data_IF_638067227085
#
_entry.id   IF_638067227085
#
_cell.length_a   1.000
_cell.length_b   1.000
_cell.length_c   1.000
_cell.angle_alpha   90.00
_cell.angle_beta   90.00
_cell.angle_gamma   90.00
#
_symmetry.space_group_name_H-M   'P 1'
#
loop_
_entity.id
_entity.type
_entity.pdbx_description
1 polymer ?
#
# COMPACT_ATOMS: atom_id res chain seq x y z
N UNK A 1 -36.52 -6.71 -24.68
CA UNK A 1 -35.66 -7.58 -24.85
C UNK A 1 -35.55 -8.45 -23.99
N UNK A 2 -35.50 -9.87 -24.12
CA UNK A 2 -35.41 -11.19 -23.20
C UNK A 2 -34.33 -11.45 -22.78
N UNK A 3 -33.03 -10.45 -23.39
CA UNK A 3 -31.85 -10.46 -22.94
C UNK A 3 -31.39 -9.16 -22.08
N UNK A 4 -32.14 -8.53 -21.42
CA UNK A 4 -32.01 -7.01 -20.72
C UNK A 4 -31.97 -8.55 -19.10
N UNK A 5 -30.76 -7.57 -18.26
CA UNK A 5 -31.37 -8.25 -16.86
C UNK A 5 -30.70 -7.34 -16.20
N UNK A 6 -31.72 -6.70 -14.87
CA UNK A 6 -31.45 -5.56 -14.35
C UNK A 6 -31.02 -6.31 -12.56
N UNK A 7 -29.90 -5.23 -12.43
CA UNK A 7 -29.00 -5.71 -11.11
C UNK A 7 -29.47 -4.66 -10.23
N UNK A 8 -30.17 -4.78 -8.92
CA UNK A 8 -30.22 -3.83 -7.91
C UNK A 8 -28.95 -3.65 -7.53
N UNK A 9 -28.18 -2.89 -7.51
CA UNK A 9 -26.90 -2.63 -6.75
C UNK A 9 -26.87 -1.62 -5.41
N UNK A 10 -26.61 -2.56 -4.57
CA UNK A 10 -26.76 -1.79 -3.05
C UNK A 10 -24.96 -1.69 -2.76
N UNK A 11 -24.40 -0.71 -2.45
CA UNK A 11 -22.94 -0.77 -2.06
C UNK A 11 -22.69 -0.31 -0.80
N UNK A 12 -22.73 -1.87 0.12
CA UNK A 12 -22.58 -1.17 1.35
C UNK A 12 -20.70 -1.45 1.40
N UNK A 13 -20.26 -0.88 2.20
CA UNK A 13 -19.00 -0.47 1.90
C UNK A 13 -18.46 0.02 3.33
N UNK A 14 -17.19 -0.23 3.85
CA UNK A 14 -16.40 0.05 4.69
C UNK A 14 -15.65 1.38 4.71
N UNK A 15 -16.20 2.08 4.69
CA UNK A 15 -15.12 3.73 4.26
C UNK A 15 -14.10 4.15 5.40
N UNK A 16 -14.34 3.74 6.92
CA UNK A 16 -13.49 3.96 8.35
C UNK A 16 -12.81 2.61 7.87
N UNK A 17 -12.74 1.53 7.32
CA UNK A 17 -12.27 0.18 7.65
C UNK A 17 -12.74 -0.76 8.97
N UNK A 18 -14.36 -0.27 9.45
CA UNK A 18 -14.55 -0.91 10.68
C UNK A 18 -16.18 -0.94 10.12
N UNK A 19 -16.81 0.55 10.25
CA UNK A 19 -18.32 0.46 10.08
C UNK A 19 -19.20 -0.09 8.65
N UNK A 20 -19.87 -0.78 8.35
CA UNK A 20 -20.60 -1.35 7.14
C UNK A 20 -21.46 -0.05 7.11
N UNK A 21 -21.70 0.76 5.55
CA UNK A 21 -22.49 1.49 4.93
C UNK A 21 -22.81 1.40 4.22
N UNK A 22 -24.05 1.84 3.91
CA UNK A 22 -24.44 1.72 2.51
C UNK A 22 -24.39 3.64 2.22
N UNK A 23 -23.52 3.39 1.15
CA UNK A 23 -23.28 4.49 0.53
C UNK A 23 -23.83 5.15 -0.93
N UNK A 24 -23.59 6.19 -1.61
CA UNK A 24 -23.98 6.74 -2.55
C UNK A 24 -22.81 6.65 -3.73
N UNK A 25 -22.21 6.10 -4.54
CA UNK A 25 -21.35 6.34 -5.57
C UNK A 25 -20.06 7.64 -5.25
N UNK A 26 -21.50 8.76 -5.19
CA UNK A 26 -20.14 10.34 -5.17
C UNK A 26 -19.39 9.71 -3.40
N UNK A 27 -19.89 9.55 -2.72
CA UNK A 27 -19.43 8.79 -1.34
C UNK A 27 -18.24 7.87 -1.38
N UNK A 28 -18.13 6.75 -2.23
CA UNK A 28 -17.49 5.50 -2.13
C UNK A 28 -16.45 6.08 -3.03
N UNK A 29 -16.56 7.47 -4.04
CA UNK A 29 -15.51 7.69 -4.89
C UNK A 29 -14.63 8.52 -4.31
N UNK A 30 -15.20 9.86 -3.21
CA UNK A 30 -14.62 10.71 -2.15
C UNK A 30 -14.04 9.73 -1.38
N UNK A 31 -14.10 9.03 -0.45
CA UNK A 31 -13.49 8.25 0.25
C UNK A 31 -12.31 6.77 -0.14
N UNK A 32 -12.49 7.17 -1.59
CA UNK A 32 -11.19 6.06 -2.12
C UNK A 32 -10.28 7.08 -2.31
N UNK A 33 -10.84 8.40 -2.99
CA UNK A 33 -9.71 9.38 -2.81
C UNK A 33 -9.25 9.74 -1.91
N UNK A 34 -9.60 9.80 -0.71
CA UNK A 34 -8.80 10.60 0.50
C UNK A 34 -8.40 8.97 0.80
N UNK A 35 -8.52 8.08 0.83
CA UNK A 35 -7.75 6.45 1.12
C UNK A 35 -6.54 7.14 0.13
N UNK A 36 -6.62 6.92 -1.72
CA UNK A 36 -5.46 6.95 -1.94
C UNK A 36 -4.25 7.82 -1.32
N UNK A 37 -4.86 9.34 -1.22
CA UNK A 37 -4.20 10.86 -0.83
C UNK A 37 -3.07 10.29 0.90
N UNK A 38 -3.79 9.29 1.47
CA UNK A 38 -3.47 9.09 2.87
C UNK A 38 -2.37 7.75 2.41
N UNK A 39 -2.86 6.99 1.82
CA UNK A 39 -1.73 5.81 1.00
C UNK A 39 -0.40 6.45 0.85
N UNK A 40 -0.50 7.51 -0.18
CA UNK A 40 0.62 8.62 -0.43
C UNK A 40 1.07 8.96 0.99
N UNK A 41 0.57 9.81 1.33
CA UNK A 41 1.80 10.41 2.24
C UNK A 41 2.21 9.18 3.06
N UNK A 42 1.76 8.06 3.59
CA UNK A 42 2.21 7.30 4.59
C UNK A 42 3.65 6.38 3.93
N UNK A 43 3.32 6.07 2.76
CA UNK A 43 4.76 5.81 1.27
C UNK A 43 5.71 6.47 1.54
N UNK A 44 5.19 7.91 1.46
CA UNK A 44 6.33 8.93 1.07
C UNK A 44 6.76 8.99 2.87
N UNK A 45 6.35 8.96 3.69
CA UNK A 45 7.15 9.23 4.93
C UNK A 45 7.78 7.82 5.37
N UNK A 46 7.34 6.88 5.28
CA UNK A 46 8.66 5.76 4.66
C UNK A 46 9.76 5.86 4.30
N UNK A 47 9.10 6.50 2.84
CA UNK A 47 10.59 6.56 2.00
C UNK A 47 11.28 7.12 2.71
N UNK A 48 11.00 8.72 3.11
CA UNK A 48 11.92 9.08 3.86
C UNK A 48 12.78 8.64 4.77
N UNK A 49 12.02 8.04 5.77
CA UNK A 49 12.66 7.31 7.15
C UNK A 49 14.05 6.22 6.30
N UNK A 50 13.76 5.81 5.02
CA UNK A 50 14.74 4.91 4.48
C UNK A 50 15.84 5.54 3.75
N UNK A 51 15.57 6.46 3.30
CA UNK A 51 16.52 8.36 3.19
C UNK A 51 17.44 8.67 3.94
N UNK A 52 16.88 8.83 4.53
CA UNK A 52 17.32 9.84 6.05
C UNK A 52 18.48 8.61 7.12
N UNK A 53 18.26 6.87 6.89
CA UNK A 53 19.06 6.21 7.59
C UNK A 53 20.18 5.70 6.28
N UNK A 54 20.16 5.93 5.19
CA UNK A 54 20.73 5.79 3.81
C UNK A 54 21.70 6.70 4.01
N UNK A 55 21.36 8.12 4.22
CA UNK A 55 22.14 9.50 4.34
C UNK A 55 23.18 9.46 5.64
N UNK A 56 22.15 9.00 6.16
CA UNK A 56 23.48 8.89 7.81
C UNK A 56 24.56 7.97 7.27
N UNK A 57 24.55 6.93 6.51
CA UNK A 57 25.75 5.83 6.41
C UNK A 57 26.24 6.61 5.53
N UNK A 58 25.83 6.61 4.31
CA UNK A 58 26.79 7.28 3.05
C UNK A 58 27.42 8.31 3.51
N UNK A 59 27.08 9.26 4.69
CA UNK A 59 27.92 10.35 5.19
C UNK A 59 28.92 10.14 5.87
N UNK A 60 28.41 9.35 6.48
CA UNK A 60 29.91 8.29 7.56
C UNK A 60 30.91 7.55 6.34
N UNK A 61 30.32 7.09 5.38
CA UNK A 61 31.61 6.49 4.56
C UNK A 61 31.92 7.17 3.98
N UNK A 62 31.27 8.68 3.48
CA UNK A 62 32.10 9.80 2.88
C UNK A 62 33.25 10.66 3.65
N UNK A 63 32.75 10.34 4.85
CA UNK A 63 34.05 11.20 5.97
C UNK A 63 35.37 10.18 6.38
N UNK A 64 34.72 8.63 6.00
CA UNK A 64 35.94 7.56 6.16
C UNK A 64 36.85 7.45 4.36
N UNK A 65 36.20 7.99 3.67
CA UNK A 65 36.52 8.25 2.21
C UNK A 65 37.94 9.36 2.35
N UNK A 66 37.38 10.35 3.22
CA UNK A 66 38.37 11.70 2.97
C UNK A 66 39.19 11.49 3.95
N UNK A 67 39.35 10.44 5.42
CA UNK A 67 40.06 10.97 6.48
C UNK A 67 40.79 8.94 6.23
N UNK A 68 40.70 8.28 5.20
CA UNK A 68 41.45 7.32 5.31
C UNK A 68 42.21 6.91 5.88
N UNK A 69 43.44 7.66 6.01
CA UNK A 69 45.00 7.30 6.42
C UNK A 69 44.56 7.23 7.91
N UNK A 70 44.01 7.89 8.75
CA UNK A 70 43.52 8.47 10.21
C UNK A 70 42.52 7.03 10.32
N UNK A 71 41.41 6.73 9.63
CA UNK A 71 40.57 5.29 10.07
C UNK A 71 41.30 4.44 10.11
N UNK A 72 42.32 4.07 8.78
CA UNK A 72 42.97 2.90 9.10
C UNK A 72 44.06 2.81 10.27
N UNK A 73 44.50 3.90 10.27
CA UNK A 73 45.71 4.29 11.94
C UNK A 73 44.70 3.66 12.76
N UNK A 74 43.67 4.33 13.20
CA UNK A 74 42.86 3.95 14.01
C UNK A 74 42.21 2.37 14.31
N UNK A 75 41.88 1.59 13.12
CA UNK A 75 41.52 0.71 13.32
C UNK A 75 42.96 -0.15 13.20
N UNK A 76 43.76 -0.28 13.27
CA UNK A 76 45.29 -0.79 13.37
C UNK A 76 45.65 -0.89 14.64
N UNK A 77 45.61 0.26 15.66
CA UNK A 77 46.50 0.92 16.33
C UNK A 77 45.85 0.99 17.73
N UNK A 78 44.44 1.40 17.74
CA UNK A 78 43.84 1.43 18.63
C UNK A 78 43.09 -0.12 19.34
N UNK A 79 43.01 0.29 20.85
CA UNK A 79 42.21 -1.87 21.14
C UNK A 79 41.32 -1.56 21.47
N UNK A 80 39.83 -0.27 21.13
CA UNK A 80 38.94 -0.02 20.65
C UNK A 80 38.49 0.93 19.62
N UNK A 81 38.75 0.30 18.34
CA UNK A 81 38.55 1.20 17.24
C UNK A 81 37.10 1.94 17.00
N UNK A 82 35.67 1.36 17.94
CA UNK A 82 34.84 1.82 17.81
C UNK A 82 34.75 3.18 18.30
N UNK A 83 35.39 2.52 19.86
CA UNK A 83 35.16 3.95 20.76
C UNK A 83 35.97 4.93 20.03
N UNK A 84 37.14 4.62 19.48
CA UNK A 84 38.15 5.64 19.27
C UNK A 84 37.60 6.41 18.00
N UNK A 85 37.22 5.83 16.77
CA UNK A 85 36.52 6.26 15.74
C UNK A 85 35.07 7.36 16.00
N UNK A 86 34.25 7.13 17.53
CA UNK A 86 33.12 7.75 17.90
C UNK A 86 33.76 9.33 18.15
N UNK A 87 35.01 9.05 18.95
CA UNK A 87 35.48 9.92 20.14
C UNK A 87 36.39 10.89 19.20
N UNK A 88 36.56 10.65 17.99
CA UNK A 88 37.37 11.75 17.13
C UNK A 88 36.85 12.29 16.55
N UNK A 89 37.33 13.94 16.35
CA UNK A 89 36.94 14.86 15.70
C UNK A 89 37.06 15.09 14.47
N UNK A 90 36.02 14.76 13.19
CA UNK A 90 36.03 14.58 11.97
C UNK A 90 35.89 16.11 11.33
N UNK A 91 35.54 16.95 11.85
CA UNK A 91 35.53 18.22 11.71
C UNK A 91 36.55 19.41 11.59
N UNK A 92 37.89 18.83 11.78
CA UNK A 92 39.38 18.73 11.80
C UNK A 92 39.84 18.70 10.67
N UNK A 93 40.23 19.27 9.82
CA UNK A 93 40.79 18.65 8.22
C UNK A 93 41.96 17.89 8.00
N UNK A 94 42.28 16.63 8.41
CA UNK A 94 43.18 15.45 7.67
C UNK A 94 43.00 15.28 6.58
N UNK A 95 43.28 16.15 5.66
CA UNK A 95 43.21 16.07 4.31
C UNK A 95 44.08 15.74 3.87
N UNK A 96 43.78 14.18 3.30
CA UNK A 96 44.07 13.51 1.83
C UNK A 96 44.06 14.30 0.80
N UNK A 97 43.30 15.29 0.14
CA UNK A 97 42.97 16.00 -1.11
C UNK A 97 43.59 16.96 -1.34
N UNK A 98 43.82 18.11 -1.04
CA UNK A 98 44.85 19.56 -1.32
C UNK A 98 45.71 19.02 -2.94
N UNK A 99 45.64 17.88 -2.86
CA UNK A 99 46.45 17.47 -4.17
C UNK A 99 45.47 17.15 -5.71
N UNK A 100 44.25 16.95 -5.42
CA UNK A 100 43.42 16.28 -6.58
C UNK A 100 42.66 17.47 -7.10
N UNK A 101 42.62 17.72 -8.19
CA UNK A 101 41.75 18.73 -8.70
C UNK A 101 40.24 18.96 -8.77
N UNK A 102 39.67 17.74 -8.69
CA UNK A 102 37.83 17.61 -8.32
C UNK A 102 37.73 17.42 -6.69
N UNK A 103 38.55 17.72 -6.18
CA UNK A 103 38.38 18.21 -4.37
C UNK A 103 36.94 18.70 -4.25
N UNK A 104 35.96 18.64 -3.45
CA UNK A 104 34.71 19.35 -3.08
C UNK A 104 34.97 19.24 -1.78
N UNK A 105 35.11 20.25 -1.28
CA UNK A 105 35.15 19.89 0.56
C UNK A 105 33.87 19.81 1.00
N UNK A 106 33.70 18.99 1.53
CA UNK A 106 31.91 18.89 1.81
C UNK A 106 31.74 19.82 3.27
N UNK A 107 30.40 20.53 2.87
CA UNK A 107 30.15 21.89 3.18
C UNK A 107 29.60 21.53 4.92
N UNK A 108 29.49 20.66 5.21
CA UNK A 108 28.64 20.56 6.53
C UNK A 108 29.31 18.95 7.33
N UNK A 109 30.44 18.62 7.64
CA UNK A 109 30.95 17.33 8.42
C UNK A 109 30.84 17.70 9.88
N UNK A 110 29.51 17.13 10.09
CA UNK A 110 29.47 17.16 12.11
C UNK A 110 30.28 16.54 12.32
N UNK A 111 31.48 17.18 13.92
CA UNK A 111 32.41 16.46 13.89
C UNK A 111 32.51 15.09 14.90
N UNK A 112 31.32 14.82 14.87
CA UNK A 112 31.30 13.26 15.66
C UNK A 112 30.70 12.37 15.02
N UNK A 113 31.11 10.80 14.46
CA UNK A 113 30.54 9.59 13.53
C UNK A 113 29.30 8.98 14.62
N UNK A 114 27.98 8.92 14.19
CA UNK A 114 27.32 7.86 15.01
C UNK A 114 27.49 6.62 15.01
N UNK A 115 27.20 5.49 16.27
CA UNK A 115 27.58 4.28 16.01
C UNK A 115 26.96 3.37 14.58
N UNK A 116 26.22 3.94 14.25
CA UNK A 116 25.50 3.13 12.88
C UNK A 116 26.70 3.28 11.84
N UNK A 117 27.29 4.98 11.32
CA UNK A 117 28.31 5.02 10.61
C UNK A 117 29.62 4.49 11.09
N UNK A 118 30.22 4.56 11.87
CA UNK A 118 30.91 3.78 13.04
C UNK A 118 31.00 2.43 12.14
N UNK A 119 29.84 1.73 12.75
CA UNK A 119 29.48 0.30 12.50
C UNK A 119 29.76 -0.26 10.62
N UNK A 120 29.10 0.86 9.97
CA UNK A 120 29.16 1.17 8.59
C UNK A 120 30.27 1.27 8.21
N UNK A 121 31.54 1.78 8.87
CA UNK A 121 32.73 2.38 8.54
C UNK A 121 33.69 1.03 8.45
N UNK A 122 33.26 -0.12 9.82
CA UNK A 122 33.79 -1.06 9.93
C UNK A 122 33.93 -2.19 9.31
N UNK A 123 32.51 -2.31 8.83
CA UNK A 123 32.24 -3.75 7.94
C UNK A 123 32.61 -3.26 6.35
N UNK A 124 33.11 -2.35 6.40
CA UNK A 124 33.52 -2.06 4.72
C UNK A 124 34.53 -2.83 4.24
N UNK A 125 34.22 -3.08 3.04
CA UNK A 125 35.16 -4.25 2.26
C UNK A 125 36.54 -3.24 1.66
N UNK A 126 38.07 -3.59 1.96
CA UNK A 126 38.99 -3.07 1.09
C UNK A 126 38.63 -3.00 -0.02
N UNK A 127 38.56 -3.67 -1.00
CA UNK A 127 37.75 -3.11 -2.20
C UNK A 127 37.03 -1.83 -2.39
N UNK A 128 36.56 -1.49 -2.08
CA UNK A 128 35.38 -0.33 -1.66
C UNK A 128 36.08 0.33 -1.67
N UNK A 129 37.37 0.95 -0.96
CA UNK A 129 38.21 2.10 -0.96
C UNK A 129 38.55 2.74 -2.21
N UNK A 130 38.08 2.00 -3.21
CA UNK A 130 38.38 3.01 -4.63
C UNK A 130 38.00 4.02 -4.78
N UNK A 131 39.13 4.66 -5.61
CA UNK A 131 38.08 6.33 -5.68
C UNK A 131 37.13 6.32 -7.05
N UNK A 132 36.89 5.78 -7.56
CA UNK A 132 35.41 5.32 -8.34
C UNK A 132 34.54 4.82 -7.79
N UNK A 133 34.74 4.46 -6.24
CA UNK A 133 33.27 3.91 -5.36
C UNK A 133 32.54 5.44 -4.36
N UNK A 134 34.22 5.63 -4.34
CA UNK A 134 33.88 7.32 -4.02
C UNK A 134 32.97 7.98 -4.63
N UNK A 135 32.82 8.05 -5.89
CA UNK A 135 32.14 8.98 -7.00
C UNK A 135 30.63 8.38 -6.73
N UNK A 136 30.61 7.45 -7.05
CA UNK A 136 29.15 6.72 -6.76
C UNK A 136 28.85 7.05 -5.75
N UNK A 137 29.39 6.56 -4.08
CA UNK A 137 29.09 6.98 -3.30
C UNK A 137 28.08 8.47 -2.70
N UNK A 138 28.96 9.57 -3.20
CA UNK A 138 28.30 10.93 -3.41
C UNK A 138 27.57 11.07 -4.29
N UNK A 139 26.96 10.45 -5.71
CA UNK A 139 26.18 10.61 -6.33
C UNK A 139 24.75 10.05 -6.01
N UNK A 140 25.02 8.78 -5.46
CA UNK A 140 23.95 8.36 -4.51
C UNK A 140 23.37 9.01 -3.48
N UNK A 141 24.31 9.88 -2.68
CA UNK A 141 24.51 10.81 -1.45
C UNK A 141 23.35 12.04 -2.59
N UNK A 142 23.37 12.34 -3.81
CA UNK A 142 22.93 13.85 -4.00
C UNK A 142 21.66 13.59 -4.73
N UNK A 143 21.34 12.19 -5.33
CA UNK A 143 20.26 11.83 -5.57
C UNK A 143 19.01 11.33 -4.71
N UNK A 144 19.76 10.88 -3.75
CA UNK A 144 18.84 11.26 -2.54
C UNK A 144 18.18 12.05 -1.40
N UNK A 145 19.55 13.02 -1.55
CA UNK A 145 19.28 13.91 -1.09
C UNK A 145 18.17 14.88 -1.73
N UNK A 146 18.23 15.32 -2.99
CA UNK A 146 17.13 15.32 -3.97
C UNK A 146 15.50 14.76 -3.94
N UNK A 147 15.93 13.79 -3.67
CA UNK A 147 14.52 12.87 -3.44
C UNK A 147 13.97 13.26 -2.51
N UNK A 148 15.01 13.25 -1.26
CA UNK A 148 14.59 13.84 -0.10
C UNK A 148 13.54 15.27 -0.49
N UNK A 149 14.73 16.05 -0.70
CA UNK A 149 13.25 17.23 -1.26
C UNK A 149 12.53 17.64 -1.08
N UNK A 150 12.26 16.37 -2.61
CA UNK A 150 10.64 16.22 -3.51
C UNK A 150 9.92 15.99 -2.68
N UNK A 151 9.93 14.85 -1.33
CA UNK A 151 9.21 13.80 -0.95
C UNK A 151 9.05 15.04 0.50
N UNK A 152 9.63 16.06 0.61
CA UNK A 152 9.25 16.75 2.17
C UNK A 152 8.45 17.95 1.43
N UNK A 153 8.62 18.51 -0.02
CA UNK A 153 7.58 19.10 -0.49
C UNK A 153 6.62 18.68 -0.57
N UNK A 154 6.44 17.24 -1.34
CA UNK A 154 5.30 17.00 -1.04
C UNK A 154 4.38 16.56 0.05
N UNK A 155 4.89 16.38 0.86
CA UNK A 155 4.31 16.16 2.18
C UNK A 155 3.93 17.48 2.92
N UNK A 156 4.59 18.54 2.99
CA UNK A 156 3.94 20.04 3.01
C UNK A 156 2.77 20.81 2.32
N UNK A 157 2.81 19.95 0.86
CA UNK A 157 1.72 20.95 -0.18
C UNK A 157 0.61 20.31 -0.24
N UNK A 158 -0.57 20.00 0.17
CA UNK A 158 -1.76 19.28 -0.19
C UNK A 158 -2.23 19.38 -1.90
N UNK A 159 -1.94 20.87 -2.33
CA UNK A 159 -1.89 20.39 -3.81
C UNK A 159 -1.16 19.61 -4.49
N UNK A 160 -0.13 19.53 -4.07
CA UNK A 160 1.27 18.55 -4.70
C UNK A 160 0.52 17.46 -4.33
N UNK A 161 0.03 16.96 -3.45
CA UNK A 161 -0.56 15.32 -3.04
C UNK A 161 -1.42 15.18 -4.16
N UNK A 162 -2.70 16.02 -4.13
CA UNK A 162 -3.81 16.15 -5.13
C UNK A 162 -3.32 15.48 -6.77
N UNK A 163 -2.42 16.55 -7.35
CA UNK A 163 -1.83 16.49 -7.91
C UNK A 163 -1.10 15.07 -8.59
N UNK A 164 -0.41 14.48 -7.53
CA UNK A 164 0.14 13.35 -7.35
C UNK A 164 -0.88 12.04 -7.66
N UNK A 165 -1.75 11.99 -6.94
CA UNK A 165 -2.92 11.45 -6.84
C UNK A 165 -3.68 11.63 -8.07
N UNK A 166 -3.89 12.73 -8.86
CA UNK A 166 -4.21 12.82 -10.56
C UNK A 166 -3.85 12.09 -11.10
N UNK A 167 -2.37 12.45 -11.18
CA UNK A 167 -1.17 11.63 -12.35
C UNK A 167 -1.17 9.91 -12.36
N UNK A 168 -1.61 9.39 -11.11
CA UNK A 168 -1.43 8.30 -10.79
C UNK A 168 -2.67 7.45 -11.33
N UNK A 169 -4.04 8.34 -11.45
CA UNK A 169 -5.28 8.17 -12.40
C UNK A 169 -5.24 8.31 -13.46
N UNK A 170 -4.92 9.40 -14.04
CA UNK A 170 -4.33 9.35 -15.54
C UNK A 170 -3.56 8.26 -15.94
N UNK A 171 -2.59 7.56 -15.54
CA UNK A 171 -1.58 6.62 -15.81
C UNK A 171 -2.59 5.82 -15.70
N UNK A 172 -4.02 5.31 -14.91
CA UNK A 172 -4.24 4.12 -15.20
C UNK A 172 -5.18 4.27 -15.65
N UNK A 173 -5.90 5.43 -16.49
CA UNK A 173 -6.28 5.42 -17.32
C UNK A 173 -5.96 5.40 -18.56
N UNK A 174 -4.49 5.62 -18.91
CA UNK A 174 -4.39 4.70 -20.15
C UNK A 174 -3.95 3.69 -20.08
N UNK A 175 -4.01 2.75 -19.51
CA UNK A 175 -3.55 1.39 -19.06
C UNK A 175 -5.02 0.98 -19.40
N UNK A 176 -5.53 0.89 -19.11
CA UNK A 176 -7.18 0.31 -18.85
C UNK A 176 -8.40 1.39 -19.31
N UNK A 177 -7.82 2.67 -19.62
CA UNK A 177 -9.08 3.34 -20.74
C UNK A 177 -9.73 2.47 -22.12
N UNK A 178 -10.49 3.66 -22.96
CA UNK A 178 -10.65 3.36 -23.80
C UNK A 178 -10.17 2.16 -24.97
N UNK A 179 -8.81 2.76 -24.78
CA UNK A 179 -8.01 2.54 -25.76
C UNK A 179 -7.22 0.90 -25.39
N UNK A 180 -7.49 0.40 -24.52
CA UNK A 180 -7.07 -0.83 -24.03
C UNK A 180 -7.86 -1.85 -24.76
N UNK A 181 -7.02 -2.96 -25.13
CA UNK A 181 -7.95 -4.09 -25.56
C UNK A 181 -8.85 -4.61 -24.61
N UNK A 182 -10.02 -4.20 -24.47
CA UNK A 182 -11.46 -4.56 -23.48
C UNK A 182 -12.12 -3.33 -22.55
N UNK A 183 -11.18 -2.55 -22.48
CA UNK A 183 -11.28 -1.02 -22.29
C UNK A 183 -12.93 -0.14 -22.49
N UNK A 184 -13.61 -1.01 -23.95
CA UNK A 184 -14.79 -0.33 -24.13
C UNK A 184 -15.12 -0.47 -23.31
N UNK A 185 -16.28 0.69 -22.55
CA UNK A 185 -17.18 0.48 -21.92
C UNK A 185 -18.75 -0.09 -22.59
N UNK A 186 -19.29 -1.32 -22.42
CA UNK A 186 -20.34 -1.78 -22.63
C UNK A 186 -21.84 -1.26 -21.93
N UNK A 187 -21.60 -1.27 -20.66
CA UNK A 187 -22.48 -0.55 -19.79
C UNK A 187 -22.74 0.85 -20.00
N UNK A 188 -23.94 0.95 -20.18
CA UNK A 188 -24.72 2.93 -20.08
C UNK A 188 -24.74 2.76 -19.10
N UNK A 189 -24.72 4.17 -18.66
CA UNK A 189 -25.74 5.28 -17.40
C UNK A 189 -26.60 6.00 -18.15
N UNK A 190 -27.85 5.43 -17.48
CA UNK A 190 -28.79 5.77 -17.77
C UNK A 190 -29.63 6.22 -16.33
N UNK A 191 -30.55 7.41 -17.17
CA UNK A 191 -31.07 7.97 -15.73
C UNK A 191 -32.16 7.08 -15.02
N UNK A 192 -32.55 6.69 -13.89
CA UNK A 192 -33.19 6.53 -12.95
C UNK A 192 -34.85 6.32 -13.75
N UNK A 193 -34.95 5.59 -14.02
CA UNK A 193 -36.56 5.56 -14.17
C UNK A 193 -37.53 4.52 -13.13
N UNK A 194 -38.20 5.64 -12.42
CA UNK A 194 -38.97 4.71 -11.12
C UNK A 194 -39.74 3.86 -11.69
N UNK A 195 -39.12 2.47 -11.14
CA UNK A 195 -40.20 1.08 -11.86
C UNK A 195 -41.38 0.99 -10.76
N UNK A 196 -42.57 1.04 -11.47
CA UNK A 196 -43.59 0.77 -10.55
C UNK A 196 -42.89 -0.89 -9.71
N UNK A 197 -43.00 -1.07 -8.55
CA UNK A 197 -42.63 -2.66 -7.88
C UNK A 197 -43.49 -3.38 -8.24
N UNK A 198 -43.09 -4.53 -8.89
CA UNK A 198 -44.42 -5.50 -8.94
C UNK A 198 -44.00 -6.24 -8.34
N UNK A 199 -45.45 -6.58 -7.66
CA UNK A 199 -45.18 -7.15 -6.35
C UNK A 199 -45.00 -8.42 -6.12
N UNK A 200 -44.13 -8.28 -5.45
CA UNK A 200 -43.23 -10.29 -5.68
C UNK A 200 -44.00 -10.77 -5.54
N UNK A 201 -45.33 -11.16 -5.22
CA UNK A 201 -46.64 -11.84 -5.16
C UNK A 201 -46.82 -12.53 -6.77
N UNK A 202 -46.42 -11.25 -7.97
CA UNK A 202 -46.53 -11.20 -9.08
C UNK A 202 -45.81 -12.34 -9.82
N UNK A 203 -44.53 -12.45 -9.09
CA UNK A 203 -43.19 -13.26 -9.88
C UNK A 203 -43.68 -14.51 -8.92
N UNK A 204 -44.59 -14.30 -8.00
CA UNK A 204 -43.90 -16.07 -7.64
C UNK A 204 -45.51 -17.36 -8.53
N UNK A 205 -45.04 -17.91 -9.05
CA UNK A 205 -45.10 -19.07 -9.84
C UNK A 205 -46.79 -19.91 -8.88
N UNK A 206 -47.59 -19.48 -8.76
CA UNK A 206 -48.49 -20.42 -7.70
C UNK A 206 -49.07 -21.91 -8.61
N UNK A 207 -47.91 -22.87 -7.75
CA UNK A 207 -48.09 -24.28 -7.99
C UNK A 207 -49.24 -24.49 -6.81
N UNK A 208 -49.52 -25.66 -6.55
CA UNK A 208 -50.29 -26.40 -5.58
C UNK A 208 -49.04 -26.91 -4.96
N UNK A 209 -49.24 -26.55 -3.43
CA UNK A 209 -48.07 -27.60 -2.86
C UNK A 209 -48.64 -28.28 -1.61
N UNK A 210 -47.96 -29.56 -1.08
CA UNK A 210 -48.39 -30.36 0.09
C UNK A 210 -47.56 -29.89 1.07
N UNK A 211 -48.05 -29.09 1.98
CA UNK A 211 -47.02 -29.20 3.58
C UNK A 211 -47.44 -30.30 4.21
N UNK A 212 -46.43 -30.32 4.72
CA UNK A 212 -46.19 -32.07 5.69
C UNK A 212 -45.28 -31.40 7.03
N UNK A 213 -46.07 -31.10 7.99
CA UNK A 213 -45.63 -31.06 9.55
C UNK A 213 -45.28 -32.10 10.58
N UNK A 214 -44.30 -32.39 10.68
CA UNK A 214 -43.53 -33.30 11.50
C UNK A 214 -44.08 -33.31 12.93
N UNK A 215 -44.34 -33.97 13.86
CA UNK A 215 -44.48 -34.48 15.63
C UNK A 215 -43.54 -33.78 16.00
N UNK A 216 -42.50 -33.26 16.03
CA UNK A 216 -41.40 -32.73 16.37
C UNK A 216 -41.25 -31.30 15.48
N UNK A 217 -42.28 -30.68 14.81
CA UNK A 217 -42.43 -29.13 14.50
C UNK A 217 -41.94 -29.19 13.29
N UNK A 218 -40.93 -29.78 12.41
CA UNK A 218 -40.44 -30.28 11.18
C UNK A 218 -41.68 -29.68 10.31
N UNK A 219 -41.33 -28.27 9.37
CA UNK A 219 -42.34 -27.84 8.25
C UNK A 219 -41.49 -28.26 7.27
N UNK A 220 -42.06 -28.98 6.01
CA UNK A 220 -41.64 -28.97 4.50
C UNK A 220 -42.68 -28.99 3.57
N UNK A 221 -42.24 -28.18 2.71
CA UNK A 221 -43.38 -28.15 1.34
C UNK A 221 -42.67 -29.34 0.75
N UNK A 222 -43.76 -29.78 -0.24
CA UNK A 222 -43.59 -30.54 -1.47
C UNK A 222 -44.16 -30.02 -2.67
N UNK A 223 -44.13 -29.89 -4.05
CA UNK A 223 -44.65 -29.93 -4.88
C UNK A 223 -45.46 -30.38 -5.25
N UNK A 224 -46.94 -30.29 -5.91
CA UNK A 224 -48.14 -31.16 -6.16
C UNK A 224 -48.90 -31.44 -4.94
N UNK A 225 -49.63 -32.52 -5.34
CA UNK A 225 -50.50 -32.79 -4.42
C UNK A 225 -50.01 -33.78 -4.20
N UNK A 226 -49.58 -34.43 -3.03
CA UNK A 226 -48.99 -36.33 -2.43
C UNK A 226 -49.85 -37.30 -2.31
N UNK A 227 -50.08 -37.74 -3.05
CA UNK A 227 -50.99 -39.67 -2.26
C UNK A 227 -50.44 -39.60 -0.75
N UNK A 228 -51.33 -39.55 0.42
CA UNK A 228 -51.44 -39.96 1.32
C UNK A 228 -50.64 -41.42 1.81
N UNK A 229 -50.71 -42.30 0.88
CA UNK A 229 -50.16 -43.43 1.02
C UNK A 229 -48.91 -43.51 0.86
N UNK A 230 -48.37 -42.67 0.13
CA UNK A 230 -46.88 -42.36 -0.08
C UNK A 230 -46.44 -42.66 1.14
N UNK A 231 -45.22 -42.93 1.39
CA UNK A 231 -44.16 -43.17 2.99
C UNK A 231 -43.30 -42.02 2.63
N UNK A 232 -43.93 -41.49 3.81
CA UNK A 232 -42.67 -39.80 4.06
C UNK A 232 -42.05 -40.09 4.68
N UNK A 233 -40.19 -40.21 5.04
CA UNK A 233 -39.33 -40.15 4.98
C UNK A 233 -39.14 -39.09 6.46
N UNK A 234 -38.89 -38.92 7.65
CA UNK A 234 -38.68 -38.33 8.68
C UNK A 234 -37.53 -38.88 9.26
N UNK A 235 -36.74 -38.04 9.96
CA UNK A 235 -36.04 -37.97 11.07
C UNK A 235 -35.91 -39.40 11.97
N UNK A 236 -35.54 -39.82 12.75
CA UNK A 236 -35.07 -41.36 13.69
C UNK A 236 -36.00 -40.43 14.79
N UNK A 237 -36.99 -41.15 15.17
CA UNK A 237 -38.07 -40.77 16.56
C UNK A 237 -39.16 -40.13 15.64
N UNK A 238 -39.26 -39.04 14.71
CA UNK A 238 -40.45 -38.01 14.26
C UNK A 238 -41.04 -39.02 13.06
N UNK A 239 -42.48 -38.39 13.19
CA UNK A 239 -43.45 -38.89 12.43
C UNK A 239 -44.27 -37.76 12.00
N UNK A 240 -45.56 -38.15 11.01
CA UNK A 240 -46.05 -37.13 10.45
C UNK A 240 -47.38 -36.84 11.48
N UNK A 241 -47.60 -35.24 11.19
CA UNK A 241 -48.41 -34.79 12.31
C UNK A 241 -49.51 -34.44 11.53
N UNK A 242 -48.82 -33.52 10.62
CA UNK A 242 -50.45 -32.49 9.89
C UNK A 242 -49.87 -32.53 8.61
N UNK A 243 -50.78 -32.99 7.34
CA UNK A 243 -50.58 -32.90 5.84
C UNK A 243 -51.55 -31.97 5.37
N UNK A 244 -51.61 -30.78 4.44
CA UNK A 244 -52.70 -30.00 3.87
C UNK A 244 -52.09 -30.14 2.29
#
# INVERSE_FOLDING_TARGET
SDLEIRFSLNMNVLIDGVTPKVCSLKEVLKAFLDHRREVLIRRAKHRLEKIDKRLEVLEGLIIAFLNLDRVIDIIRYDEDPKKALMAEDWSIEHHRATNESDYVSPTNLEGELSEVQVEAILNMRLRSLRRLEEMVLRRERDDLMQERVELDDLLADQDQQWNRVADQLRETKKKFGKDYLGGKRKSKIEDYVDIEDVPIEALIEKEPITVVCSKMGWVRAMTGHIDLEKELKFKDGDGPNIIF
#
